data_IF_347564042556
#
_entry.id   IF_347564042556
#
_cell.length_a   1.000
_cell.length_b   1.000
_cell.length_c   1.000
_cell.angle_alpha   90.00
_cell.angle_beta   90.00
_cell.angle_gamma   90.00
#
_symmetry.space_group_name_H-M   'P 1'
#
loop_
_entity.id
_entity.type
_entity.pdbx_description
1 polymer ?
#
# COMPACT_ATOMS: atom_id res chain seq x y z
N UNK A 1 -6.44 -12.70 18.60
CA UNK A 1 -7.17 -12.30 18.04
C UNK A 1 -6.32 -11.24 17.45
N UNK A 2 -7.09 -10.73 15.82
CA UNK A 2 -6.36 -10.19 15.15
C UNK A 2 -6.30 -8.32 15.38
N UNK A 3 -5.70 -7.95 14.71
CA UNK A 3 -5.80 -6.16 15.21
C UNK A 3 -7.00 -5.65 14.58
N UNK A 4 -7.78 -4.57 15.45
CA UNK A 4 -8.85 -4.19 14.30
C UNK A 4 -8.11 -3.35 13.24
N UNK A 5 -7.03 -3.01 13.42
CA UNK A 5 -6.34 -2.30 12.23
C UNK A 5 -5.67 -3.42 11.16
N UNK A 6 -5.71 -4.40 11.42
CA UNK A 6 -4.87 -5.62 10.25
C UNK A 6 -6.31 -5.69 9.73
N UNK A 7 -5.98 -5.32 8.00
CA UNK A 7 -6.85 -5.64 6.86
C UNK A 7 -7.16 -7.13 6.68
N UNK A 8 -8.14 -7.45 6.52
CA UNK A 8 -8.81 -8.97 6.03
C UNK A 8 -8.31 -9.20 4.68
N UNK A 9 -8.03 -8.44 4.16
CA UNK A 9 -7.85 -8.74 2.51
C UNK A 9 -7.33 -8.26 2.10
N UNK A 10 -5.98 -8.59 1.62
CA UNK A 10 -5.18 -7.65 -0.17
C UNK A 10 -5.35 -6.47 -0.44
N UNK A 11 -6.84 -6.28 -0.99
CA UNK A 11 -7.21 -5.21 -1.02
C UNK A 11 -7.00 -3.91 0.19
N UNK A 12 -7.37 -4.40 1.50
CA UNK A 12 -6.65 -3.63 2.18
C UNK A 12 -5.12 -3.16 2.80
N UNK A 13 -4.70 -3.85 2.36
CA UNK A 13 -2.94 -3.99 2.30
C UNK A 13 -2.45 -3.11 1.22
N UNK A 14 -3.26 -3.34 0.15
CA UNK A 14 -2.94 -2.36 -1.60
C UNK A 14 -3.46 -1.24 -0.92
N UNK A 15 -4.34 -0.71 -0.49
CA UNK A 15 -4.92 0.12 -0.02
C UNK A 15 -3.59 1.16 0.86
N UNK A 16 -3.46 0.59 2.15
CA UNK A 16 -2.46 1.37 2.81
C UNK A 16 -1.45 1.36 2.81
N UNK A 17 -0.90 0.44 1.57
CA UNK A 17 0.68 0.70 1.03
C UNK A 17 0.52 1.80 -0.12
N UNK A 18 -0.96 2.06 -0.75
CA UNK A 18 -1.00 3.41 -1.46
C UNK A 18 -1.23 4.70 -1.01
N UNK A 19 -1.52 4.36 0.17
CA UNK A 19 -2.02 5.76 0.70
C UNK A 19 -0.59 6.52 1.06
N UNK A 20 0.43 6.88 1.46
CA UNK A 20 1.69 7.32 1.03
C UNK A 20 1.94 7.90 0.11
N UNK A 21 1.85 6.91 -0.73
CA UNK A 21 2.09 6.90 -2.06
C UNK A 21 1.53 8.53 -2.56
N UNK A 22 0.45 8.28 -2.41
CA UNK A 22 -0.61 9.48 -3.19
C UNK A 22 -0.18 10.63 -2.37
N UNK A 23 -0.38 10.49 -0.80
CA UNK A 23 -0.25 11.48 0.31
C UNK A 23 1.22 12.42 0.04
N UNK A 24 2.26 11.47 -0.59
CA UNK A 24 2.95 12.53 -0.62
C UNK A 24 3.05 13.87 -1.41
N UNK A 25 3.39 14.80 -0.86
CA UNK A 25 3.19 16.38 -1.03
C UNK A 25 2.19 16.99 -0.92
N UNK A 26 1.29 16.16 -0.41
CA UNK A 26 -0.13 16.28 0.08
C UNK A 26 -0.50 16.59 1.28
N UNK A 27 -1.23 17.51 2.01
CA UNK A 27 -1.81 17.64 3.21
C UNK A 27 -2.64 16.44 3.70
N UNK A 28 -2.62 15.82 4.85
CA UNK A 28 -3.63 14.74 5.50
C UNK A 28 -5.20 15.30 5.12
N UNK A 29 -5.46 16.98 5.37
CA UNK A 29 -6.69 17.20 4.80
C UNK A 29 -6.85 17.23 3.27
N UNK A 30 -6.24 17.32 2.48
CA UNK A 30 -6.37 16.78 0.91
C UNK A 30 -7.00 15.51 0.55
N UNK A 31 -5.68 14.75 1.18
CA UNK A 31 -5.36 13.36 0.77
C UNK A 31 -7.07 12.27 1.04
N UNK A 32 -7.26 13.40 2.34
CA UNK A 32 -8.46 11.86 3.26
C UNK A 32 -9.55 12.53 2.05
N UNK A 33 -9.40 13.89 1.63
CA UNK A 33 -10.98 14.69 1.36
C UNK A 33 -10.67 13.76 -0.13
N UNK A 34 -10.21 13.66 -1.01
CA UNK A 34 -9.41 12.90 -2.34
C UNK A 34 -9.74 10.95 -1.85
N UNK A 35 -9.72 10.42 -1.10
CA UNK A 35 -9.38 9.31 -1.34
C UNK A 35 -10.30 8.37 -1.02
N UNK A 36 -11.67 8.83 -0.78
CA UNK A 36 -12.94 7.82 -1.82
C UNK A 36 -12.60 7.74 -3.25
N UNK A 37 -12.70 9.07 -3.88
CA UNK A 37 -12.14 9.01 -5.01
C UNK A 37 -11.38 8.40 -5.46
N UNK A 38 -9.84 8.04 -5.35
CA UNK A 38 -9.01 7.54 -5.22
C UNK A 38 -9.23 5.81 -5.48
N UNK A 39 -9.98 5.20 -4.31
CA UNK A 39 -10.12 4.39 -4.28
C UNK A 39 -11.33 3.55 -5.02
N UNK A 40 -12.25 4.52 -5.72
CA UNK A 40 -13.25 4.05 -6.75
C UNK A 40 -12.46 3.72 -7.98
N UNK A 41 -11.40 4.85 -8.03
CA UNK A 41 -10.71 4.67 -9.74
C UNK A 41 -9.66 3.34 -9.42
N UNK A 42 -9.35 2.97 -8.12
CA UNK A 42 -8.31 1.77 -8.65
C UNK A 42 -9.36 1.07 -7.78
N UNK A 43 -10.57 0.49 -8.39
CA UNK A 43 -11.12 -0.50 -8.21
C UNK A 43 -11.28 -0.77 -6.68
N UNK A 44 -11.48 -0.27 -5.90
CA UNK A 44 -11.49 -0.36 -4.52
C UNK A 44 -9.83 -1.56 -4.26
N UNK A 45 -9.27 -0.66 -4.71
CA UNK A 45 -7.45 -1.02 -4.44
C UNK A 45 -7.20 -3.09 -4.62
N UNK A 46 -8.32 -3.56 -5.13
CA UNK A 46 -8.21 -4.83 -5.73
C UNK A 46 -6.91 -5.42 -6.28
N UNK A 47 -6.09 -5.96 -5.44
CA UNK A 47 -4.77 -5.95 -6.37
C UNK A 47 -4.57 -6.78 -7.76
N UNK A 48 -5.85 -7.74 -7.42
CA UNK A 48 -5.61 -8.85 -9.28
C UNK A 48 -6.34 -7.74 -10.14
N UNK A 49 -7.16 -6.80 -9.69
CA UNK A 49 -8.08 -5.84 -10.86
C UNK A 49 -6.52 -4.74 -10.80
N UNK A 50 -6.07 -3.70 -9.80
CA UNK A 50 -5.21 -2.97 -10.29
C UNK A 50 -3.86 -3.37 -11.26
N UNK A 51 -3.16 -4.98 -10.73
CA UNK A 51 -2.12 -5.37 -11.24
C UNK A 51 -1.90 -5.50 -13.06
N UNK A 52 -3.58 -5.90 -13.14
CA UNK A 52 -4.14 -5.82 -14.49
C UNK A 52 -4.57 -4.75 -15.53
N UNK A 53 -4.45 -3.46 -14.54
CA UNK A 53 -4.06 -1.93 -15.53
C UNK A 53 -3.26 -1.75 -16.31
N UNK A 54 -3.73 -1.24 -17.46
CA UNK A 54 -2.77 -1.31 -19.04
C UNK A 54 -2.83 0.12 -19.15
N UNK A 55 -2.67 0.64 -20.54
CA UNK A 55 -2.32 1.77 -20.97
C UNK A 55 -3.70 2.66 -21.04
N UNK A 56 -4.47 2.04 -20.90
CA UNK A 56 -5.97 2.87 -20.97
C UNK A 56 -6.15 3.02 -20.16
N UNK A 57 -5.93 2.34 -18.78
CA UNK A 57 -6.40 2.57 -17.72
C UNK A 57 -5.55 3.60 -17.11
N UNK A 58 -4.29 3.67 -17.71
CA UNK A 58 -3.32 4.65 -17.39
C UNK A 58 -4.09 6.11 -17.36
N UNK A 59 -4.55 6.12 -18.62
CA UNK A 59 -4.66 7.13 -19.13
C UNK A 59 -6.70 7.74 -18.73
N UNK A 60 -7.31 6.34 -18.46
CA UNK A 60 -8.28 6.99 -17.57
C UNK A 60 -8.17 7.61 -16.25
N UNK A 61 -7.25 7.15 -15.83
CA UNK A 61 -6.99 7.67 -14.54
C UNK A 61 -6.06 9.26 -14.31
N UNK A 62 -5.26 9.53 -15.48
CA UNK A 62 -4.65 10.79 -15.74
C UNK A 62 -5.34 12.20 -15.64
N UNK A 63 -6.68 11.42 -16.84
CA UNK A 63 -7.72 12.45 -16.96
C UNK A 63 -8.85 12.39 -15.90
N UNK A 64 -9.14 11.59 -14.33
CA UNK A 64 -10.15 11.49 -13.66
C UNK A 64 -9.83 12.79 -12.34
N UNK A 65 -10.24 13.82 -12.19
CA UNK A 65 -9.70 14.47 -11.41
C UNK A 65 -10.46 14.52 -10.09
N UNK A 66 -10.94 13.00 -9.39
CA UNK A 66 -10.72 12.74 -8.26
C UNK A 66 -9.14 12.24 -7.88
N UNK A 67 -8.17 11.46 -9.09
CA UNK A 67 -7.02 10.76 -8.64
C UNK A 67 -5.98 12.36 -8.33
N UNK A 68 -5.04 11.65 -8.05
CA UNK A 68 -3.86 12.57 -8.02
C UNK A 68 -2.99 11.86 -9.30
N UNK A 69 -2.87 13.38 -10.32
CA UNK A 69 -2.48 13.19 -11.45
C UNK A 69 -0.74 13.41 -11.65
N UNK A 70 -0.66 12.15 -11.27
CA UNK A 70 0.84 11.50 -11.52
C UNK A 70 1.11 10.09 -11.58
N UNK A 71 1.61 9.88 -13.41
CA UNK A 71 1.79 8.84 -14.22
C UNK A 71 2.51 7.72 -13.57
N UNK A 72 3.26 8.87 -12.75
CA UNK A 72 4.92 8.07 -12.12
C UNK A 72 3.84 6.98 -10.65
N UNK A 73 3.08 8.09 -10.31
CA UNK A 73 2.51 7.18 -8.89
C UNK A 73 1.91 6.44 -9.30
N UNK A 74 0.95 6.25 -10.58
CA UNK A 74 -0.09 5.37 -11.07
C UNK A 74 0.63 4.43 -11.39
N UNK A 75 1.66 4.38 -11.81
CA UNK A 75 2.50 3.16 -12.48
C UNK A 75 2.85 2.80 -11.38
N UNK A 76 3.49 3.10 -10.28
CA UNK A 76 4.05 2.73 -8.99
C UNK A 76 2.81 2.25 -7.85
N UNK A 77 1.53 2.56 -8.23
CA UNK A 77 0.76 1.58 -7.72
C UNK A 77 0.34 0.22 -7.94
N UNK A 78 0.00 0.06 -9.76
CA UNK A 78 0.01 -0.83 -10.41
C UNK A 78 1.61 -1.65 -10.17
N UNK A 79 2.45 -1.26 -10.44
CA UNK A 79 3.82 -2.04 -10.04
C UNK A 79 3.40 -3.18 -8.07
N UNK A 80 3.36 -1.84 -7.33
CA UNK A 80 2.83 -2.65 -5.91
C UNK A 80 1.87 -3.52 -6.00
N UNK A 81 0.84 -3.39 -6.61
CA UNK A 81 0.29 -4.65 -6.40
C UNK A 81 0.20 -5.66 -7.00
N UNK A 82 1.31 -5.92 -8.04
CA UNK A 82 1.54 -6.81 -8.55
C UNK A 82 3.20 -7.70 -7.67
N UNK A 83 3.94 -6.88 -6.88
CA UNK A 83 4.50 -6.95 -5.93
C UNK A 83 3.64 -7.62 -4.57
N UNK A 84 2.81 -6.82 -4.21
CA UNK A 84 2.12 -7.92 -3.42
C UNK A 84 1.36 -9.07 -3.61
N UNK A 85 1.21 -9.08 -4.94
CA UNK A 85 0.52 -10.49 -5.04
C UNK A 85 1.63 -11.71 -5.33
N UNK A 86 2.72 -11.05 -5.43
CA UNK A 86 3.63 -12.13 -5.85
C UNK A 86 4.53 -12.36 -4.55
N UNK A 87 4.16 -11.49 -3.45
CA UNK A 87 4.65 -11.40 -1.84
C UNK A 87 3.80 -12.36 -1.28
N UNK A 88 2.39 -12.09 -1.64
CA UNK A 88 1.52 -12.96 -1.21
C UNK A 88 1.87 -14.83 -1.14
N UNK A 89 2.22 -15.15 -2.88
CA UNK A 89 2.45 -16.00 -3.23
C UNK A 89 2.96 -16.93 -2.38
N UNK A 90 4.28 -15.87 -2.67
CA UNK A 90 5.40 -16.06 -2.10
C UNK A 90 5.37 -16.75 -0.66
N UNK A 91 4.63 -16.36 0.11
CA UNK A 91 4.97 -16.21 1.81
C UNK A 91 3.80 -17.07 2.31
N UNK A 92 3.15 -17.57 1.18
CA UNK A 92 1.56 -18.43 1.84
C UNK A 92 0.58 -17.13 2.24
N UNK A 93 0.83 -15.93 2.25
CA UNK A 93 0.23 -14.56 2.70
C UNK A 93 0.85 -13.81 2.54
N UNK A 94 0.36 -12.32 2.42
CA UNK A 94 0.73 -11.22 3.14
C UNK A 94 1.55 -10.76 4.37
N UNK A 95 0.35 -11.11 5.33
CA UNK A 95 0.83 -11.14 6.13
C UNK A 95 1.94 -12.13 6.85
N UNK A 96 2.27 -13.09 6.36
CA UNK A 96 3.57 -14.16 6.78
C UNK A 96 4.77 -13.19 6.89
N UNK A 97 4.83 -12.91 5.00
CA UNK A 97 5.92 -11.87 4.60
C UNK A 97 6.05 -10.58 5.64
N UNK A 98 5.27 -10.11 6.04
CA UNK A 98 5.45 -9.08 7.05
C UNK A 98 6.27 -9.28 8.13
N UNK A 99 5.54 -10.95 8.94
CA UNK A 99 6.23 -11.09 9.75
C UNK A 99 7.48 -11.93 9.59
N UNK A 100 7.67 -12.27 8.58
CA UNK A 100 8.92 -12.72 8.65
C UNK A 100 10.53 -12.27 8.61
N UNK A 101 10.32 -10.70 8.59
CA UNK A 101 11.56 -10.04 9.35
C UNK A 101 11.98 -10.24 10.83
N UNK A 102 12.73 -10.01 11.26
CA UNK A 102 13.63 -9.74 12.15
C UNK A 102 13.11 -8.90 13.09
N UNK A 103 12.36 -7.71 12.61
CA UNK A 103 11.64 -6.59 13.22
C UNK A 103 11.19 -5.47 12.24
N UNK A 104 10.55 -4.51 13.08
CA UNK A 104 10.77 -3.09 12.33
C UNK A 104 11.43 -2.72 11.23
N UNK A 105 12.65 -2.88 11.64
CA UNK A 105 13.68 -1.98 10.75
C UNK A 105 13.96 -3.38 9.37
N UNK A 106 14.27 -4.15 9.74
CA UNK A 106 14.20 -4.75 8.58
C UNK A 106 12.91 -5.33 7.75
N UNK A 107 11.77 -4.93 8.44
CA UNK A 107 10.75 -5.33 7.46
C UNK A 107 10.87 -3.59 6.29
N UNK A 108 10.65 -2.52 7.05
CA UNK A 108 11.13 -1.24 6.44
C UNK A 108 12.17 -1.30 5.56
N UNK A 109 13.21 -1.86 6.14
CA UNK A 109 14.28 -2.21 4.76
C UNK A 109 13.57 -3.00 3.32
N UNK A 110 13.25 -4.01 3.48
CA UNK A 110 12.37 -4.95 2.88
C UNK A 110 11.09 -4.24 2.16
N UNK A 111 10.19 -3.67 2.76
CA UNK A 111 9.35 -2.73 2.06
C UNK A 111 10.54 -1.71 1.03
N UNK A 112 11.02 -1.00 1.48
CA UNK A 112 11.70 0.00 0.50
C UNK A 112 12.28 -1.04 -1.08
N UNK A 113 12.55 -1.88 -0.75
CA UNK A 113 13.44 -2.75 -1.80
C UNK A 113 12.04 -3.59 -2.69
N UNK A 114 10.65 -3.79 -2.42
CA UNK A 114 10.04 -4.25 -2.74
C UNK A 114 8.68 -3.95 -3.43
N UNK A 115 8.54 -2.15 -2.90
CA UNK A 115 7.84 -1.41 -3.56
C UNK A 115 8.42 -0.10 -3.62
N UNK A 116 7.56 0.59 -4.71
CA UNK A 116 7.85 1.83 -5.59
C UNK A 116 6.93 2.91 -4.86
N UNK A 117 7.91 3.79 -4.40
CA UNK A 117 7.67 5.09 -3.73
C UNK A 117 7.30 5.30 -2.28
N UNK A 118 7.65 4.33 -1.77
CA UNK A 118 7.89 3.93 -0.40
C UNK A 118 9.38 4.41 0.34
N UNK A 119 9.41 5.20 1.25
CA UNK A 119 10.76 5.83 1.89
C UNK A 119 10.06 4.95 3.34
N UNK A 120 11.54 5.71 4.10
CA UNK A 120 11.00 5.49 5.63
C UNK A 120 9.84 5.49 6.21
N UNK A 121 9.24 7.16 5.86
CA UNK A 121 8.28 7.05 6.56
C UNK A 121 7.29 6.54 6.03
N UNK A 122 7.09 6.04 4.76
CA UNK A 122 5.64 5.75 3.92
C UNK A 122 5.36 4.33 4.42
N UNK A 123 6.76 3.58 4.75
CA UNK A 123 6.64 2.39 5.15
C UNK A 123 6.61 2.21 6.59
N UNK A 124 7.00 3.08 7.63
CA UNK A 124 6.68 3.01 8.77
C UNK A 124 5.01 3.77 9.14
N UNK A 125 4.19 4.21 7.86
CA UNK A 125 3.27 4.58 7.87
C UNK A 125 1.85 3.80 7.37
N UNK A 126 2.46 2.99 6.63
CA UNK A 126 2.05 1.45 6.16
C UNK A 126 1.78 0.97 7.29
N UNK A 127 3.15 0.33 8.04
CA UNK A 127 3.32 -0.29 9.03
C UNK A 127 2.03 -0.16 10.01
N UNK A 128 2.28 0.64 11.02
CA UNK A 128 1.19 1.00 11.55
C UNK A 128 -0.17 1.23 10.93
N UNK A 129 -0.45 1.46 10.04
CA UNK A 129 -1.71 1.23 9.63
C UNK A 129 -2.44 -0.01 9.46
N UNK A 130 -1.43 -0.53 8.85
CA UNK A 130 -1.99 -2.29 9.29
C UNK A 130 -1.68 -3.20 10.82
N UNK A 131 -1.16 -2.44 11.41
CA UNK A 131 -1.29 -3.10 12.96
C UNK A 131 0.05 -3.72 13.22
N UNK A 132 1.22 -3.16 12.55
CA UNK A 132 2.43 -4.03 12.43
C UNK A 132 3.42 -2.58 12.90
N UNK A 133 3.23 -2.43 13.95
CA UNK A 133 4.62 -1.44 14.92
C UNK A 133 4.93 -2.02 15.61
N UNK A 134 6.08 -1.47 15.58
CA UNK A 134 7.30 -1.74 16.68
C UNK A 134 6.71 -2.17 17.96
N UNK A 135 5.81 -1.49 18.67
CA UNK A 135 5.28 -1.50 19.56
C UNK A 135 4.91 -2.74 20.22
N UNK A 136 4.02 -3.02 19.06
CA UNK A 136 3.53 -4.55 19.18
C UNK A 136 4.72 -5.54 19.52
N UNK A 137 5.84 -5.61 18.58
CA UNK A 137 7.36 -6.19 18.68
C UNK A 137 7.24 -5.97 20.78
N UNK A 138 7.71 -4.92 20.95
CA UNK A 138 8.06 -4.78 22.40
C UNK A 138 7.43 -5.60 23.01
N UNK A 139 6.26 -5.31 23.12
CA UNK A 139 4.96 -6.24 23.70
C UNK A 139 5.00 -7.65 24.03
N UNK A 140 5.58 -8.08 23.09
CA UNK A 140 6.83 -9.50 23.12
C UNK A 140 6.89 -10.13 23.59
N UNK A 141 7.63 -9.03 24.66
CA UNK A 141 8.32 -9.34 25.33
C UNK A 141 8.03 -9.80 26.12
#
# INVERSE_FOLDING_TARGET
MPSPDRPETLAGYLEAISRPVFAAGLSRRVIDAKWPGIRDAFAGFDPRAVADFGPADIERLLADPAVVRSRAKIEATIDNAQALLELDAEHSGFERYLDSHGGVEATVADLKRQFRFIGDTGAHDFLAAVGQTGACTASAT
#
